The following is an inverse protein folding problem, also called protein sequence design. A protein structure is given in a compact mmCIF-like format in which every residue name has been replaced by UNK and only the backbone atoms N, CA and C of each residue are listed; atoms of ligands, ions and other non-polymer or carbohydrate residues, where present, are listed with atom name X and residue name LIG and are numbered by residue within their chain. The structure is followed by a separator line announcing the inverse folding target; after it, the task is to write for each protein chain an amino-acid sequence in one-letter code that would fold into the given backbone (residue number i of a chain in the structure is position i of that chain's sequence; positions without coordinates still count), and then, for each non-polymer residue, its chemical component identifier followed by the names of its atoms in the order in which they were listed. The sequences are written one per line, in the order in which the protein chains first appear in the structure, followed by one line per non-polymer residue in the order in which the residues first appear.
data_IF_814691786780
#
_entry.id   IF_814691786780
#
_cell.length_a   1.000
_cell.length_b   1.000
_cell.length_c   1.000
_cell.angle_alpha   90.00
_cell.angle_beta   90.00
_cell.angle_gamma   90.00
#
_symmetry.space_group_name_H-M   'P 1'
#
loop_
_entity.id
_entity.type
_entity.pdbx_description
1 polymer ?
#
# COMPACT_ATOMS: atom_id res chain seq x y z
N UNK A 1 -22.74 2.09 2.24
CA UNK A 1 -22.54 1.28 0.89
C UNK A 1 -22.08 -0.09 1.19
N UNK A 2 -22.62 -0.91 0.66
CA UNK A 2 -22.49 -2.31 1.00
C UNK A 2 -21.00 -2.62 0.39
N UNK A 3 -20.40 -3.23 1.12
CA UNK A 3 -18.92 -3.69 0.77
C UNK A 3 -18.85 -4.68 0.07
N UNK A 4 -20.06 -5.65 0.33
CA UNK A 4 -19.95 -6.89 -0.16
C UNK A 4 -20.42 -7.15 -1.75
N UNK A 5 -21.50 -6.26 -2.09
CA UNK A 5 -21.88 -5.94 -3.37
C UNK A 5 -20.71 -5.42 -4.00
N UNK A 6 -19.88 -4.41 -3.53
CA UNK A 6 -18.36 -3.88 -4.21
C UNK A 6 -17.52 -4.81 -4.28
N UNK A 7 -16.94 -5.84 -3.65
CA UNK A 7 -16.18 -7.25 -3.55
C UNK A 7 -16.90 -8.08 -4.06
N UNK A 8 -17.94 -8.02 -4.66
CA UNK A 8 -18.52 -9.21 -5.94
C UNK A 8 -18.09 -8.43 -7.01
N UNK A 9 -18.81 -7.24 -7.32
CA UNK A 9 -18.22 -6.15 -8.69
C UNK A 9 -16.74 -6.41 -9.32
N UNK A 10 -15.56 -6.12 -7.97
CA UNK A 10 -14.35 -6.09 -7.68
C UNK A 10 -13.92 -7.30 -8.60
N UNK A 11 -14.44 -8.59 -7.88
CA UNK A 11 -14.00 -9.86 -8.47
C UNK A 11 -14.85 -10.37 -9.68
N UNK A 12 -15.65 -10.07 -9.82
CA UNK A 12 -16.01 -10.15 -11.38
C UNK A 12 -15.10 -9.30 -12.60
N UNK A 13 -14.98 -8.16 -12.34
CA UNK A 13 -14.09 -7.19 -13.10
C UNK A 13 -12.70 -8.14 -13.34
N UNK A 14 -12.02 -8.55 -11.94
CA UNK A 14 -11.14 -9.34 -12.03
C UNK A 14 -11.19 -10.69 -12.69
N UNK A 15 -12.03 -11.50 -12.70
CA UNK A 15 -12.73 -12.91 -13.41
C UNK A 15 -12.61 -12.47 -15.03
N UNK A 16 -13.66 -10.99 -15.40
CA UNK A 16 -13.82 -10.87 -16.67
C UNK A 16 -12.37 -10.64 -17.46
N UNK A 17 -11.77 -9.81 -16.54
CA UNK A 17 -10.31 -9.77 -17.41
C UNK A 17 -9.03 -10.38 -17.49
N UNK A 18 -9.18 -12.07 -16.89
CA UNK A 18 -8.21 -13.38 -16.63
C UNK A 18 -7.89 -13.79 -17.92
N UNK A 19 -9.59 -13.83 -18.40
CA UNK A 19 -9.58 -14.72 -20.27
C UNK A 19 -8.92 -14.03 -20.97
N UNK A 20 -7.98 -12.66 -21.06
CA UNK A 20 -7.66 -11.88 -22.14
C UNK A 20 -6.50 -12.04 -21.94
N UNK A 21 -6.02 -11.12 -23.28
CA UNK A 21 -4.44 -11.61 -23.38
C UNK A 21 -3.78 -10.64 -22.17
N UNK A 22 -2.55 -11.26 -21.75
CA UNK A 22 -1.72 -10.96 -20.20
C UNK A 22 -1.15 -10.05 -20.86
N UNK A 23 -0.90 -8.90 -21.11
CA UNK A 23 0.34 -7.73 -20.95
C UNK A 23 0.01 -7.07 -19.91
N UNK A 24 1.43 -6.27 -19.72
CA UNK A 24 1.52 -5.53 -18.31
C UNK A 24 0.94 -4.58 -17.55
N UNK A 25 -0.49 -3.85 -18.78
CA UNK A 25 -1.39 -3.41 -18.75
C UNK A 25 -2.59 -4.27 -18.24
N UNK A 26 -3.14 -5.07 -18.82
CA UNK A 26 -3.96 -6.24 -18.46
C UNK A 26 -3.77 -6.53 -16.48
N UNK A 27 -2.60 -6.94 -16.78
CA UNK A 27 -2.11 -7.56 -15.29
C UNK A 27 -2.03 -6.79 -14.24
N UNK A 28 -1.92 -4.91 -14.32
CA UNK A 28 -2.38 -3.99 -13.26
C UNK A 28 -3.77 -3.88 -13.56
N UNK A 29 -4.53 -3.84 -14.17
CA UNK A 29 -6.46 -3.75 -13.69
C UNK A 29 -6.64 -4.78 -13.42
N UNK A 30 -6.32 -6.09 -13.63
CA UNK A 30 -6.12 -7.48 -12.76
C UNK A 30 -5.69 -7.04 -10.90
N UNK A 31 -4.71 -6.51 -11.17
CA UNK A 31 -3.82 -6.27 -9.80
C UNK A 31 -4.82 -5.17 -8.89
N UNK A 32 -5.41 -4.58 -9.41
CA UNK A 32 -6.60 -3.49 -8.75
C UNK A 32 -7.69 -4.15 -8.44
N UNK A 33 -8.19 -4.71 -9.45
CA UNK A 33 -9.36 -5.30 -9.23
C UNK A 33 -9.22 -6.73 -7.94
N UNK A 34 -8.27 -7.02 -7.89
CA UNK A 34 -8.02 -7.53 -7.17
C UNK A 34 -7.84 -7.09 -5.47
N UNK A 35 -6.88 -5.85 -5.35
CA UNK A 35 -6.70 -4.92 -4.51
C UNK A 35 -8.42 -4.67 -4.25
N UNK A 36 -8.75 -4.41 -4.80
CA UNK A 36 -10.55 -3.33 -4.89
C UNK A 36 -11.21 -4.79 -3.90
N UNK A 37 -11.18 -6.06 -4.50
CA UNK A 37 -11.90 -6.92 -3.91
C UNK A 37 -11.60 -7.63 -1.95
N UNK A 38 -10.29 -7.58 -2.13
CA UNK A 38 -9.65 -7.78 -0.90
C UNK A 38 -10.07 -6.22 0.08
N UNK A 39 -9.50 -5.11 -0.23
CA UNK A 39 -10.10 -4.63 0.57
C UNK A 39 -11.76 -3.95 1.13
N UNK A 40 -12.06 -4.66 0.19
CA UNK A 40 -13.79 -4.55 0.28
C UNK A 40 -14.23 -5.38 0.93
N UNK A 41 -13.79 -6.95 1.30
CA UNK A 41 -13.42 -8.07 1.97
C UNK A 41 -13.12 -7.43 3.48
N UNK A 42 -11.58 -6.89 3.61
CA UNK A 42 -11.53 -5.92 4.75
C UNK A 42 -12.54 -5.80 5.57
N UNK A 43 -13.27 -4.51 4.77
CA UNK A 43 -14.18 -3.59 5.30
C UNK A 43 -15.24 -4.20 5.48
N UNK A 44 -15.97 -5.56 5.32
CA UNK A 44 -16.82 -6.47 5.53
C UNK A 44 -16.52 -7.46 6.90
N UNK A 45 -15.63 -7.25 7.48
CA UNK A 45 -14.87 -8.03 8.52
C UNK A 45 -14.61 -9.70 7.94
N UNK A 46 -14.46 -9.84 6.31
CA UNK A 46 -14.47 -11.50 5.77
C UNK A 46 -12.77 -11.56 5.33
N UNK A 47 -12.18 -11.37 6.67
CA UNK A 47 -10.60 -11.91 6.93
C UNK A 47 -10.09 -12.61 6.31
N UNK A 48 -10.60 -14.08 5.87
CA UNK A 48 -9.76 -15.11 5.11
C UNK A 48 -10.21 -14.93 3.44
N UNK A 49 -10.94 -14.14 3.13
CA UNK A 49 -11.45 -13.71 1.79
C UNK A 49 -10.53 -12.43 1.23
N UNK A 50 -10.32 -11.60 2.18
CA UNK A 50 -9.42 -10.25 2.15
C UNK A 50 -8.04 -10.82 1.85
N UNK A 51 -7.89 -11.74 2.71
CA UNK A 51 -6.23 -12.22 2.39
C UNK A 51 -6.29 -13.03 1.31
N UNK A 52 -7.01 -13.38 1.00
CA UNK A 52 -6.89 -14.19 -0.66
C UNK A 52 -6.64 -13.19 -1.51
N UNK A 53 -7.31 -12.38 -1.82
CA UNK A 53 -7.40 -11.48 -2.64
C UNK A 53 -6.43 -10.40 -2.69
N UNK A 54 -5.57 -9.81 -1.40
CA UNK A 54 -4.42 -8.88 -1.57
C UNK A 54 -3.47 -9.87 -1.73
N UNK A 55 -3.42 -10.93 -1.40
CA UNK A 55 -2.37 -11.81 -2.36
C UNK A 55 -2.35 -11.93 -3.33
N UNK A 56 -3.28 -12.29 -3.92
CA UNK A 56 -3.64 -12.15 -5.39
C UNK A 56 -3.47 -10.76 -6.16
N UNK A 57 -3.91 -9.71 -5.50
CA UNK A 57 -3.08 -8.50 -5.68
C UNK A 57 -1.72 -8.11 -5.95
N UNK A 58 -1.03 -8.18 -5.00
CA UNK A 58 0.39 -8.33 -5.01
C UNK A 58 1.17 -9.55 -5.79
N UNK A 59 0.97 -10.53 -6.32
CA UNK A 59 1.10 -11.47 -7.38
C UNK A 59 0.95 -10.84 -8.44
N UNK A 60 -0.08 -10.26 -9.09
CA UNK A 60 -0.69 -9.42 -10.38
C UNK A 60 0.17 -8.14 -10.69
N UNK A 61 0.46 -7.69 -9.32
CA UNK A 61 1.53 -6.17 -9.46
C UNK A 61 2.97 -6.93 -9.60
N UNK A 62 3.49 -8.22 -9.57
CA UNK A 62 4.83 -8.64 -9.41
C UNK A 62 4.50 -8.92 -10.90
N UNK A 63 3.82 -9.79 -11.30
CA UNK A 63 3.36 -10.33 -12.65
C UNK A 63 3.40 -9.17 -13.68
N UNK A 64 2.83 -8.07 -14.02
CA UNK A 64 2.88 -6.86 -14.78
C UNK A 64 4.23 -6.34 -14.89
N UNK A 65 4.83 -5.98 -13.78
CA UNK A 65 6.34 -5.90 -13.54
C UNK A 65 7.27 -6.21 -14.56
N UNK A 66 7.05 -8.16 -14.18
CA UNK A 66 7.55 -8.54 -15.13
C UNK A 66 7.70 -9.05 -16.56
N UNK A 67 6.02 -8.62 -16.49
CA UNK A 67 5.58 -8.65 -18.40
C UNK A 67 6.24 -7.24 -18.85
N UNK A 68 7.27 -6.79 -18.63
CA UNK A 68 7.94 -5.15 -19.11
C UNK A 68 7.22 -4.05 -18.67
N UNK A 69 6.67 -4.00 -17.17
CA UNK A 69 6.43 -2.51 -16.93
C UNK A 69 7.89 -1.35 -16.98
N UNK A 70 7.11 0.12 -17.98
CA UNK A 70 8.25 0.62 -17.50
C UNK A 70 9.10 1.29 -16.45
N UNK A 71 10.54 2.00 -16.97
CA UNK A 71 11.41 2.25 -15.75
C UNK A 71 10.31 3.13 -15.07
N UNK A 72 10.18 2.79 -13.10
CA UNK A 72 10.29 4.27 -12.68
C UNK A 72 8.42 3.51 -12.12
N UNK A 73 8.07 2.48 -12.09
CA UNK A 73 7.06 2.25 -12.56
C UNK A 73 6.97 1.63 -10.61
N UNK A 74 6.87 2.33 -9.77
CA UNK A 74 7.31 2.15 -8.60
C UNK A 74 5.76 1.92 -7.97
N UNK A 75 5.04 2.30 -7.90
CA UNK A 75 3.19 2.08 -7.49
C UNK A 75 3.63 0.44 -7.49
N UNK A 76 3.95 -0.33 -8.81
CA UNK A 76 3.86 -1.90 -8.51
C UNK A 76 4.14 -2.65 -7.36
N UNK A 77 5.59 -2.27 -7.10
CA UNK A 77 6.26 -2.68 -5.61
C UNK A 77 5.65 -2.16 -4.16
N UNK A 78 4.96 -0.96 -5.10
CA UNK A 78 4.70 -0.19 -3.33
C UNK A 78 2.95 -0.69 -3.19
N UNK A 79 2.25 -1.17 -3.79
CA UNK A 79 0.54 -1.81 -3.83
C UNK A 79 1.47 -3.28 -3.36
N UNK A 80 2.27 -3.75 -4.16
CA UNK A 80 2.47 -5.24 -3.34
C UNK A 80 3.18 -5.16 -2.31
N UNK A 81 3.89 -4.44 -1.83
CA UNK A 81 3.90 -4.88 0.30
C UNK A 81 2.80 -4.32 0.78
N UNK A 82 1.89 -2.82 -0.01
CA UNK A 82 0.73 -2.91 0.87
C UNK A 82 -0.38 -4.27 1.30
N UNK A 83 -0.09 -4.66 0.29
CA UNK A 83 -1.33 -5.96 0.03
C UNK A 83 -0.77 -7.11 1.07
N UNK A 84 0.57 -7.21 0.77
CA UNK A 84 0.77 -8.16 2.15
C UNK A 84 0.71 -7.82 3.52
N UNK A 85 1.33 -6.37 3.47
CA UNK A 85 1.51 -5.63 4.95
C UNK A 85 -0.25 -6.36 5.61
N UNK A 86 -1.19 -5.69 4.78
CA UNK A 86 -2.72 -5.58 5.05
C UNK A 86 -3.22 -6.48 5.13
N UNK A 87 -2.57 -7.63 4.63
CA UNK A 87 -3.32 -9.17 5.02
C UNK A 87 -2.72 -10.17 6.43
N UNK A 88 -2.34 -9.08 6.37
CA UNK A 88 -1.18 -9.79 7.74
C UNK A 88 0.02 -10.93 7.42
N UNK A 89 0.31 -10.44 6.11
CA UNK A 89 1.66 -11.56 5.98
C UNK A 89 2.33 -10.96 5.77
N UNK A 90 3.97 -11.71 5.60
CA UNK A 90 5.45 -11.58 5.02
C UNK A 90 5.38 -10.54 3.70
N UNK A 91 5.72 -9.19 3.76
CA UNK A 91 5.97 -8.82 2.36
C UNK A 91 7.25 -8.19 2.04
N UNK A 92 8.83 -8.96 2.85
CA UNK A 92 9.95 -9.28 2.59
C UNK A 92 10.12 -9.41 0.94
N UNK A 93 9.86 -10.44 0.70
CA UNK A 93 10.10 -10.50 -0.76
C UNK A 93 9.79 -9.03 -2.09
N UNK A 94 8.60 -8.44 -1.51
CA UNK A 94 8.15 -7.86 -2.27
C UNK A 94 8.95 -6.24 -2.24
N UNK A 95 9.39 -5.91 -1.02
CA UNK A 95 10.33 -5.41 -0.92
C UNK A 95 11.71 -5.51 -0.90
N UNK A 96 12.30 -6.72 -1.17
CA UNK A 96 13.69 -6.85 -1.65
C UNK A 96 13.49 -6.63 -3.19
N UNK A 97 12.33 -6.81 -4.14
CA UNK A 97 11.92 -6.64 -5.34
C UNK A 97 12.14 -5.50 -5.55
N UNK A 98 11.88 -4.04 -4.77
CA UNK A 98 11.96 -2.89 -5.20
C UNK A 98 13.15 -2.41 -4.59
N UNK A 99 14.07 -2.59 -3.71
CA UNK A 99 15.25 -2.56 -3.78
C UNK A 99 16.05 -3.10 -4.87
N UNK A 100 16.13 -4.43 -5.31
CA UNK A 100 16.81 -4.84 -6.62
C UNK A 100 16.22 -3.93 -8.19
N UNK A 101 15.10 -3.88 -7.94
CA UNK A 101 14.50 -2.69 -8.75
C UNK A 101 15.06 -1.28 -8.98
N UNK A 102 15.98 -1.20 -7.71
CA UNK A 102 16.80 0.32 -8.16
C UNK A 102 16.04 1.50 -6.99
N UNK A 103 14.70 1.31 -6.65
CA UNK A 103 14.40 2.20 -6.00
C UNK A 103 15.04 3.14 -4.73
N UNK A 104 15.85 2.44 -4.00
CA UNK A 104 17.01 3.36 -2.64
C UNK A 104 18.07 4.23 -3.60
N UNK A 105 18.31 4.47 -4.75
CA UNK A 105 18.88 5.19 -5.90
C UNK A 105 18.15 6.02 -6.74
N UNK A 106 16.71 5.80 -6.59
CA UNK A 106 15.39 6.68 -7.06
C UNK A 106 15.77 8.28 -7.10
N UNK A 107 15.80 9.31 -7.91
CA UNK A 107 15.61 10.56 -7.23
C UNK A 107 14.25 10.87 -7.63
N UNK A 108 13.03 10.21 -8.24
CA UNK A 108 11.99 10.53 -7.79
C UNK A 108 11.36 10.49 -6.38
N UNK A 109 10.48 10.95 -5.98
CA UNK A 109 10.06 10.72 -4.41
C UNK A 109 9.23 9.72 -4.65
N UNK A 110 8.41 9.35 -5.14
CA UNK A 110 8.12 7.69 -5.33
C UNK A 110 8.61 7.01 -5.20
N UNK A 111 9.68 7.08 -5.88
CA UNK A 111 10.81 5.49 -5.59
C UNK A 111 11.30 5.92 -4.65
N UNK A 112 11.88 6.94 -3.78
CA UNK A 112 12.35 7.22 -2.45
C UNK A 112 11.66 7.02 -1.53
N UNK A 113 10.02 6.81 -1.73
CA UNK A 113 9.59 6.30 -0.67
C UNK A 113 8.72 4.45 -0.91
N UNK A 114 8.91 4.34 -1.95
CA UNK A 114 8.79 3.20 -2.42
C UNK A 114 10.18 1.66 -1.20
N UNK A 115 11.87 2.56 -1.63
CA UNK A 115 12.94 2.47 -1.13
C UNK A 115 12.42 2.22 0.26
N UNK A 116 11.78 3.72 1.38
CA UNK A 116 11.81 3.41 2.67
C UNK A 116 10.77 2.59 2.99
N UNK A 117 9.86 2.15 2.27
CA UNK A 117 8.90 1.37 2.79
C UNK A 117 9.45 -0.08 2.79
N UNK A 118 10.12 -0.50 1.61
CA UNK A 118 10.64 -1.69 1.83
C UNK A 118 11.77 -1.93 2.67
N UNK A 119 12.74 -0.95 3.42
CA UNK A 119 13.32 -0.83 4.31
C UNK A 119 12.67 -1.24 5.99
N UNK A 120 11.62 -0.37 5.79
CA UNK A 120 10.47 -0.67 6.80
C UNK A 120 10.01 -2.21 7.36
N UNK A 121 9.92 -2.38 5.94
CA UNK A 121 9.20 -3.96 5.57
C UNK A 121 10.22 -5.26 5.94
N UNK A 122 11.83 -4.74 5.50
CA UNK A 122 12.72 -5.85 6.43
C UNK A 122 13.12 -5.39 7.48
N UNK A 123 12.70 -4.21 7.96
CA UNK A 123 13.06 -4.17 9.71
C UNK A 123 14.43 -3.20 9.67
N UNK A 124 15.04 -2.40 8.43
CA UNK A 124 16.15 -1.35 8.47
C UNK A 124 15.83 -0.27 8.69
N UNK A 125 15.30 0.19 10.13
CA UNK A 125 15.14 1.40 10.09
C UNK A 125 15.79 2.60 10.03
N UNK A 126 16.87 2.38 9.78
CA UNK A 126 18.28 3.53 9.73
C UNK A 126 18.06 3.65 8.43
N UNK A 127 17.80 3.06 7.22
CA UNK A 127 18.25 3.25 6.18
C UNK A 127 16.57 3.63 5.76
N UNK A 128 15.71 3.28 6.50
CA UNK A 128 14.10 3.72 6.08
C UNK A 128 14.36 5.14 6.32
N UNK A 129 14.84 5.38 7.54
CA UNK A 129 15.02 6.72 7.89
C UNK A 129 15.51 7.75 7.14
N UNK A 130 16.87 7.50 6.48
CA UNK A 130 17.50 8.55 5.63
C UNK A 130 16.54 8.54 4.47
N UNK A 131 15.65 7.52 3.68
CA UNK A 131 15.42 8.14 2.92
C UNK A 131 14.27 8.72 3.08
N UNK A 132 13.03 8.46 4.20
CA UNK A 132 12.26 9.26 4.56
C UNK A 132 12.44 10.72 4.46
N UNK A 133 13.94 11.13 5.59
CA UNK A 133 14.32 12.82 5.72
C UNK A 133 13.98 12.98 4.27
N UNK A 134 14.97 12.53 2.77
CA UNK A 134 14.87 13.42 1.90
C UNK A 134 13.36 13.22 1.10
N UNK A 135 12.46 13.36 1.43
CA UNK A 135 11.17 13.39 0.75
C UNK A 135 10.28 14.02 1.93
N UNK A 136 10.97 14.33 2.77
CA UNK A 136 9.65 15.21 3.96
C UNK A 136 9.57 16.52 3.45
N UNK A 137 10.45 17.05 3.02
CA UNK A 137 10.31 18.70 2.81
C UNK A 137 10.11 18.85 1.22
N UNK A 138 9.61 17.57 0.80
CA UNK A 138 9.23 17.99 -1.15
C UNK A 138 7.77 18.17 -1.08
N UNK A 139 7.62 19.41 -1.94
CA UNK A 139 6.10 19.32 -2.34
C UNK A 139 5.65 18.55 -3.10
N UNK A 140 6.32 17.91 -4.10
CA UNK A 140 6.03 17.02 -4.90
C UNK A 140 5.34 15.40 -4.44
N UNK A 141 5.14 15.57 -3.00
CA UNK A 141 5.26 14.14 -2.31
C UNK A 141 3.66 14.63 -1.11
N UNK A 142 3.14 13.73 -0.74
CA UNK A 142 2.38 14.22 0.51
C UNK A 142 3.32 14.03 1.69
N UNK A 143 3.52 15.03 2.17
CA UNK A 143 3.91 15.34 3.39
C UNK A 143 3.80 14.46 4.40
N UNK A 144 2.29 14.39 5.19
CA UNK A 144 2.11 13.76 6.12
C UNK A 144 2.32 11.86 6.30
N UNK A 145 2.29 11.72 4.83
CA UNK A 145 2.55 10.13 4.55
C UNK A 145 4.45 10.28 4.51
N UNK A 146 4.93 11.27 4.10
CA UNK A 146 6.27 11.02 4.49
C UNK A 146 6.97 11.35 5.96
N UNK A 147 6.21 12.18 6.74
CA UNK A 147 6.43 12.06 8.16
C UNK A 147 6.01 10.79 8.92
N UNK A 148 5.06 10.38 8.52
CA UNK A 148 4.42 8.74 8.95
C UNK A 148 5.52 7.99 8.94
N UNK A 149 6.34 7.89 7.55
CA UNK A 149 7.62 6.95 7.48
C UNK A 149 8.63 7.41 8.08
N UNK A 150 8.62 8.30 8.53
CA UNK A 150 9.93 9.01 8.78
C UNK A 150 9.86 8.70 10.32
N UNK A 151 8.77 8.56 11.24
CA UNK A 151 8.49 8.46 12.22
C UNK A 151 8.09 6.94 12.97
N UNK A 152 7.67 6.13 11.96
CA UNK A 152 7.71 4.49 12.16
C UNK A 152 8.96 4.44 12.05
N UNK A 153 10.03 4.75 11.36
CA UNK A 153 11.71 4.51 10.92
C UNK A 153 12.05 5.14 12.35
N UNK A 154 11.28 6.45 12.80
CA UNK A 154 12.80 6.51 14.18
C UNK A 154 12.07 6.40 15.49
N UNK A 155 11.41 5.55 15.52
CA UNK A 155 10.54 5.03 16.92
C UNK A 155 9.15 5.73 17.37
N UNK A 156 9.20 6.90 17.07
CA UNK A 156 8.33 8.06 17.53
C UNK A 156 6.67 7.85 17.79
N UNK A 157 6.17 7.11 18.58
CA UNK A 157 5.04 7.40 18.42
C UNK A 157 4.09 7.77 18.68
N UNK A 158 4.18 9.39 19.05
CA UNK A 158 3.38 10.56 19.16
C UNK A 158 3.10 11.16 18.43
N UNK A 159 4.48 11.45 16.86
CA UNK A 159 4.26 11.74 16.14
C UNK A 159 4.08 11.18 14.89
N UNK A 160 4.20 9.95 14.95
CA UNK A 160 3.26 8.67 14.19
C UNK A 160 1.61 8.96 14.02
N UNK A 161 1.26 9.07 15.44
CA UNK A 161 -0.26 8.89 15.62
C UNK A 161 -0.86 9.95 14.85
N UNK A 162 0.25 11.50 15.18
CA UNK A 162 -0.62 12.90 14.44
C UNK A 162 -0.67 12.63 13.19
N UNK A 163 0.70 12.12 12.58
CA UNK A 163 0.94 11.90 11.49
C UNK A 163 -0.34 11.14 10.56
N UNK A 164 -0.43 9.85 11.00
CA UNK A 164 -1.25 8.76 10.49
C UNK A 164 -3.00 9.35 10.38
N UNK A 165 -3.17 10.32 11.41
CA UNK A 165 -4.92 10.71 11.56
C UNK A 165 -4.91 12.35 10.71
N UNK A 166 -3.87 12.60 10.23
CA UNK A 166 -3.71 13.67 9.53
C UNK A 166 -3.92 12.88 7.92
N UNK A 167 -3.01 11.70 8.02
CA UNK A 167 -3.50 11.15 6.40
C UNK A 167 -4.72 10.58 6.54
N UNK A 168 -5.81 10.15 7.78
CA UNK A 168 -6.95 9.53 7.88
C UNK A 168 -8.11 10.43 6.98
N UNK A 169 -7.56 11.78 7.80
CA UNK A 169 -8.46 13.15 7.51
C UNK A 169 -8.64 13.58 5.92
N UNK A 170 -7.20 13.31 5.72
CA UNK A 170 -6.94 13.66 3.97
C UNK A 170 -7.59 12.97 3.21
N UNK A 171 -8.33 11.44 3.95
CA UNK A 171 -8.50 10.47 2.78
C UNK A 171 -10.28 10.20 2.87
N UNK A 172 -11.07 11.15 4.23
CA UNK A 172 -11.92 11.36 4.35
C UNK A 172 -12.63 12.77 3.58
N UNK A 173 -11.91 13.46 3.22
CA UNK A 173 -11.88 14.34 2.40
C UNK A 173 -11.91 14.61 0.96
N UNK A 174 -11.65 13.62 0.59
CA UNK A 174 -11.01 13.11 -0.85
C UNK A 174 -12.15 12.66 -1.72
N UNK A 175 -12.82 12.80 -2.59
CA UNK A 175 -14.00 12.18 -3.76
C UNK A 175 -12.94 10.89 -4.59
N UNK A 176 -12.20 11.04 -5.33
CA UNK A 176 -11.49 10.06 -5.79
C UNK A 176 -10.57 8.83 -5.15
N UNK A 177 -10.92 7.48 -5.40
CA UNK A 177 -9.87 6.38 -4.97
C UNK A 177 -9.79 5.93 -6.08
N UNK A 178 -8.81 5.06 -5.98
CA UNK A 178 -8.16 3.86 -6.77
C UNK A 178 -9.88 2.86 -6.79
N UNK A 179 -9.85 2.63 -7.73
CA UNK A 179 -11.37 1.52 -7.98
C UNK A 179 -12.43 2.08 -7.50
N UNK A 180 -12.72 3.00 -7.27
CA UNK A 180 -13.88 3.55 -6.19
C UNK A 180 -13.89 3.12 -4.95
N UNK A 181 -12.76 2.68 -4.62
CA UNK A 181 -13.23 1.19 -2.98
C UNK A 181 -12.95 2.56 -2.15
N UNK A 182 -13.76 3.52 -1.09
CA UNK A 182 -12.98 4.33 -0.20
C UNK A 182 -12.43 3.77 0.98
N UNK A 183 -11.32 3.34 1.20
CA UNK A 183 -10.75 2.62 2.32
C UNK A 183 -9.60 3.66 1.80
N UNK A 184 -8.83 4.18 3.51
CA UNK A 184 -7.82 4.09 3.94
C UNK A 184 -6.59 3.39 3.86
N UNK A 185 -6.41 2.97 2.50
CA UNK A 185 -5.34 1.80 2.08
C UNK A 185 -3.45 1.90 2.83
N UNK A 186 -3.31 3.28 2.89
CA UNK A 186 -2.37 4.04 3.29
C UNK A 186 -2.39 3.97 4.90
N UNK A 187 -3.05 4.38 5.71
CA UNK A 187 -3.09 4.03 6.62
C UNK A 187 -3.17 2.63 7.24
N UNK A 188 -3.64 1.54 6.66
CA UNK A 188 -3.43 0.28 6.90
C UNK A 188 -2.26 -0.22 6.55
N UNK A 189 -1.69 -0.08 5.92
CA UNK A 189 -0.31 -0.28 6.09
C UNK A 189 0.86 0.60 6.32
N UNK A 190 0.42 1.41 7.09
CA UNK A 190 1.77 2.40 7.78
C UNK A 190 1.28 1.49 9.23
N UNK A 191 -0.14 1.42 10.15
CA UNK A 191 -0.55 0.81 10.89
C UNK A 191 -0.15 -0.80 11.27
N UNK A 192 0.33 -1.37 9.92
CA UNK A 192 0.94 -2.60 10.16
C UNK A 192 2.18 -2.66 10.46
N UNK A 193 2.79 -1.69 9.85
CA UNK A 193 4.72 -1.42 10.35
C UNK A 193 4.50 -0.40 11.26
N UNK A 194 3.53 -0.05 12.06
CA UNK A 194 4.14 0.52 13.34
C UNK A 194 3.59 -0.83 14.24
N UNK A 195 2.49 -1.53 13.98
CA UNK A 195 2.38 -2.02 15.08
C UNK A 195 3.50 -3.31 15.06
N UNK A 196 4.16 -3.69 14.27
CA UNK A 196 5.34 -4.28 14.48
C UNK A 196 6.80 -3.81 14.97
N UNK A 197 6.71 -2.62 15.05
CA UNK A 197 7.51 -1.68 15.93
C UNK A 197 6.91 -1.52 17.55
N UNK A 198 5.63 -2.10 17.71
CA UNK A 198 4.81 -1.53 19.02
C UNK A 198 4.44 -0.54 19.24
N UNK A 199 4.48 0.71 17.83
CA UNK A 199 4.47 2.01 18.18
C UNK A 199 2.90 2.38 17.27
N UNK A 200 1.81 1.46 16.96
CA UNK A 200 0.82 1.66 16.34
C UNK A 200 -0.16 2.20 17.43
N UNK A 201 -1.54 3.13 16.91
CA UNK A 201 -2.09 3.98 17.83
C UNK A 201 -3.61 3.34 17.36
N UNK A 202 -4.49 3.67 18.13
CA UNK A 202 -6.07 3.34 18.33
C UNK A 202 -6.46 4.75 17.63
N UNK A 203 -7.09 4.18 15.97
CA UNK A 203 -6.77 5.62 15.38
C UNK A 203 -8.79 5.46 15.92
N UNK A 204 -9.19 6.68 15.37
CA UNK A 204 -11.04 7.21 15.78
C UNK A 204 -11.77 6.59 14.67
N UNK A 205 -12.54 5.71 15.13
CA UNK A 205 -13.77 5.38 14.29
C UNK A 205 -13.84 6.03 12.75
N UNK A 206 -14.15 5.57 11.91
CA UNK A 206 -13.63 5.91 10.21
C UNK A 206 -14.62 5.09 9.36
N UNK A 207 -15.14 5.57 8.28
CA UNK A 207 -16.13 4.69 7.29
C UNK A 207 -14.98 3.88 6.36
N UNK A 208 -13.79 4.45 5.95
CA UNK A 208 -12.92 3.99 5.71
C UNK A 208 -11.38 3.11 6.16
N UNK A 209 -11.83 2.81 7.61
CA UNK A 209 -11.47 1.40 8.16
C UNK A 209 -12.15 0.92 8.61
N UNK A 210 -11.67 -0.59 8.79
CA UNK A 210 -12.34 -1.75 9.32
C UNK A 210 -13.12 -2.00 10.50
#
# INVERSE_FOLDING_TARGET
MDWLEQAAAATARYEGGAGRGLDQRQLTQLANAAWAAGLCFLMAGRDSEARKWLRQAARRYRESWDAGAPPESWGRPIAAMKALLVAGDDASEAAQWALDAGAARAESPIGRYAAALAYLVLGDDMQARVLADTIVERDDFPHDVADAVLMIAGDDPTDYAMAVESILDSFERRSEFLEDVRVADTVLALQALAAQRGIADDLPESELLP
#
